data_IF_657525042557
#
_entry.id   IF_657525042557
#
_cell.length_a   1.000
_cell.length_b   1.000
_cell.length_c   1.000
_cell.angle_alpha   90.00
_cell.angle_beta   90.00
_cell.angle_gamma   90.00
#
_symmetry.space_group_name_H-M   'P 1'
#
loop_
_entity.id
_entity.type
_entity.pdbx_description
1 polymer ?
#
# COMPACT_ATOMS: atom_id res chain seq x y z
N UNK A 1 -8.97 -9.91 1.82
CA UNK A 1 -10.18 -10.13 2.39
C UNK A 1 -11.08 -11.50 1.96
N UNK A 2 -12.23 -11.80 2.45
CA UNK A 2 -13.25 -12.62 1.66
C UNK A 2 -13.59 -12.68 0.08
N UNK A 3 -13.48 -11.59 -0.13
CA UNK A 3 -13.86 -11.26 -1.15
C UNK A 3 -12.79 -11.66 -2.52
N UNK A 4 -11.39 -11.84 -2.08
CA UNK A 4 -10.05 -11.88 -3.06
C UNK A 4 -10.09 -13.52 -2.82
N UNK A 5 -11.19 -13.89 -2.22
CA UNK A 5 -10.98 -15.73 -1.78
C UNK A 5 -12.03 -16.52 -2.98
N UNK A 6 -12.81 -15.62 -3.91
CA UNK A 6 -14.48 -16.03 -4.01
C UNK A 6 -13.37 -17.00 -5.64
N UNK A 7 -14.81 -17.99 -6.11
CA UNK A 7 -14.15 -18.25 -7.45
C UNK A 7 -14.01 -17.55 -8.68
N UNK A 8 -15.23 -16.34 -8.56
CA UNK A 8 -14.91 -15.47 -9.49
C UNK A 8 -13.86 -14.84 -9.50
N UNK A 9 -13.35 -14.47 -8.47
CA UNK A 9 -11.77 -13.94 -8.56
C UNK A 9 -10.62 -14.90 -8.89
N UNK A 10 -10.71 -16.16 -8.48
CA UNK A 10 -9.68 -16.57 -9.08
C UNK A 10 -10.00 -17.43 -10.42
N UNK A 11 -10.77 -17.43 -11.00
CA UNK A 11 -10.80 -17.20 -12.16
C UNK A 11 -10.63 -16.50 -13.15
N UNK A 12 -10.59 -14.94 -13.29
CA UNK A 12 -10.26 -13.99 -13.06
C UNK A 12 -8.81 -13.80 -13.42
N UNK A 13 -8.64 -14.42 -12.50
CA UNK A 13 -6.73 -14.47 -12.14
C UNK A 13 -5.99 -15.19 -13.09
N UNK A 14 -6.78 -16.47 -12.93
CA UNK A 14 -5.97 -18.29 -14.08
C UNK A 14 -5.90 -17.54 -15.11
N UNK A 15 -7.65 -16.65 -16.03
CA UNK A 15 -7.70 -16.60 -17.30
C UNK A 15 -6.92 -15.23 -17.82
N UNK A 16 -5.48 -14.65 -17.01
CA UNK A 16 -4.96 -13.87 -16.90
C UNK A 16 -3.52 -14.47 -16.91
N UNK A 17 -3.33 -15.83 -16.69
CA UNK A 17 -1.94 -16.03 -16.47
C UNK A 17 -1.58 -15.50 -14.92
N UNK A 18 -2.14 -15.04 -13.94
CA UNK A 18 -1.75 -14.70 -12.78
C UNK A 18 -1.81 -15.43 -11.87
N UNK A 19 -0.76 -15.56 -10.99
CA UNK A 19 -0.49 -16.57 -9.91
C UNK A 19 -0.58 -15.62 -8.05
N UNK A 20 -1.76 -16.35 -7.54
CA UNK A 20 -2.19 -15.80 -6.36
C UNK A 20 -1.38 -16.39 -5.32
N UNK A 21 -1.01 -15.73 -4.43
CA UNK A 21 -0.82 -15.92 -3.23
C UNK A 21 -1.59 -14.91 -2.10
N UNK A 22 -1.92 -15.59 -1.19
CA UNK A 22 -2.85 -15.54 -0.06
C UNK A 22 -1.96 -15.29 1.31
N UNK A 23 -1.97 -13.76 1.80
CA UNK A 23 -1.30 -13.15 2.88
C UNK A 23 -2.20 -14.04 3.82
N UNK A 24 -1.61 -15.02 5.08
CA UNK A 24 -2.36 -15.17 6.49
C UNK A 24 -2.56 -14.13 7.02
N UNK A 25 -3.72 -14.44 7.79
CA UNK A 25 -4.44 -13.19 8.54
C UNK A 25 -3.25 -12.73 9.97
N UNK A 26 -3.32 -12.06 10.40
CA UNK A 26 -1.99 -11.40 11.25
C UNK A 26 -0.70 -10.61 10.82
N UNK A 27 -0.59 -11.60 8.55
CA UNK A 27 1.01 -11.41 8.83
C UNK A 27 1.28 -9.89 7.69
N UNK A 28 0.18 -8.98 7.18
CA UNK A 28 0.10 -8.29 6.98
C UNK A 28 1.45 -6.77 6.79
N UNK A 29 1.61 -6.71 7.76
CA UNK A 29 3.23 -6.17 8.41
C UNK A 29 4.17 -7.16 8.60
N UNK A 30 3.91 -8.04 7.81
CA UNK A 30 5.31 -8.58 7.19
C UNK A 30 5.61 -9.57 6.30
N UNK A 31 4.15 -9.50 5.73
CA UNK A 31 4.32 -10.26 4.08
C UNK A 31 3.77 -9.61 2.74
N UNK A 32 3.11 -8.21 3.05
CA UNK A 32 2.56 -7.79 2.32
C UNK A 32 3.07 -5.85 2.04
N UNK A 33 3.56 -6.05 0.57
CA UNK A 33 4.81 -4.98 0.29
C UNK A 33 4.58 -3.77 0.54
N UNK A 34 2.97 -3.72 0.12
CA UNK A 34 2.11 -2.31 0.44
C UNK A 34 2.58 -1.63 2.19
N UNK A 35 2.03 -2.90 2.98
CA UNK A 35 1.68 -2.05 4.36
C UNK A 35 3.19 -2.31 5.58
N UNK A 36 4.20 -2.88 4.78
CA UNK A 36 5.61 -3.35 4.88
C UNK A 36 6.77 -1.70 4.51
N UNK A 37 5.98 -1.65 3.87
CA UNK A 37 6.97 -0.27 3.12
C UNK A 37 6.28 1.21 2.71
N UNK A 38 5.55 0.82 1.76
CA UNK A 38 4.68 2.54 0.99
C UNK A 38 3.56 2.67 1.44
N UNK A 39 2.53 2.13 2.17
CA UNK A 39 1.51 1.97 2.49
C UNK A 39 1.69 3.12 3.81
N UNK A 40 2.17 3.81 4.49
CA UNK A 40 2.73 4.26 5.50
C UNK A 40 2.99 6.09 4.87
N UNK A 41 3.96 5.99 4.70
CA UNK A 41 4.17 7.34 3.74
C UNK A 41 3.15 8.05 2.76
N UNK A 42 2.75 7.12 1.57
CA UNK A 42 1.87 7.34 0.84
C UNK A 42 0.11 7.61 1.99
N UNK A 43 0.18 7.32 2.68
CA UNK A 43 -1.45 7.68 3.76
C UNK A 43 -0.86 8.99 4.63
N UNK A 44 0.19 9.33 5.00
CA UNK A 44 1.01 10.13 5.44
C UNK A 44 0.91 11.86 4.56
N UNK A 45 1.38 11.25 3.54
CA UNK A 45 0.86 12.14 2.21
C UNK A 45 -0.41 12.86 1.39
N UNK A 46 -1.28 11.80 2.00
CA UNK A 46 -2.79 11.60 2.02
C UNK A 46 -3.30 12.79 3.07
N UNK A 47 -2.89 12.68 3.80
CA UNK A 47 -3.70 13.04 5.29
C UNK A 47 -2.62 14.45 5.02
N UNK A 48 -1.67 14.71 5.03
CA UNK A 48 -1.45 16.34 4.80
C UNK A 48 -1.38 17.25 3.46
N UNK A 49 -2.37 16.67 2.50
CA UNK A 49 -2.87 16.98 1.33
C UNK A 49 -4.25 17.30 2.06
N UNK A 50 -5.13 16.56 2.46
CA UNK A 50 -6.39 16.59 3.36
C UNK A 50 -6.19 17.64 3.96
N UNK A 51 -5.22 17.71 5.08
CA UNK A 51 -5.06 19.05 6.19
C UNK A 51 -5.19 20.01 5.35
N UNK A 52 -4.10 20.15 4.31
CA UNK A 52 -4.25 21.36 3.74
C UNK A 52 -5.55 21.91 3.19
N UNK A 53 -5.73 21.46 2.05
CA UNK A 53 -6.89 21.41 1.83
C UNK A 53 -8.53 22.26 2.84
N UNK A 54 -8.57 21.47 3.97
CA UNK A 54 -8.94 21.76 5.08
C UNK A 54 -8.58 23.29 5.40
N UNK A 55 -7.39 23.23 6.21
CA UNK A 55 -6.91 25.04 6.37
C UNK A 55 -7.05 26.00 5.36
N UNK A 56 -6.89 25.49 3.90
CA UNK A 56 -7.21 26.75 3.05
C UNK A 56 -8.52 26.82 3.07
N UNK A 57 -9.42 26.26 3.20
CA UNK A 57 -10.97 25.77 3.01
C UNK A 57 -12.00 26.78 3.41
N UNK A 58 -12.81 26.86 2.10
CA UNK A 58 -14.02 27.62 2.05
C UNK A 58 -14.97 27.33 2.93
N UNK A 59 -15.49 28.32 3.19
CA UNK A 59 -16.83 28.10 4.06
C UNK A 59 -17.80 27.54 3.44
N UNK A 60 -19.10 26.94 3.66
CA UNK A 60 -20.34 26.95 2.82
C UNK A 60 -21.09 28.59 3.89
N UNK A 61 -22.13 28.34 3.04
CA UNK A 61 -23.59 29.19 3.19
C UNK A 61 -23.78 29.31 4.84
N UNK A 62 -23.48 28.08 5.92
CA UNK A 62 -24.07 27.82 6.80
C UNK A 62 -22.72 27.97 7.55
N UNK A 63 -21.74 28.57 7.57
CA UNK A 63 -20.72 28.35 8.13
C UNK A 63 -19.51 26.97 8.20
N UNK A 64 -20.06 25.98 8.04
CA UNK A 64 -19.34 24.78 7.94
C UNK A 64 -18.16 24.75 6.79
N UNK A 65 -17.10 24.22 7.60
CA UNK A 65 -15.84 23.74 6.20
C UNK A 65 -16.72 23.28 5.38
N UNK A 66 -15.90 23.29 3.83
CA UNK A 66 -16.12 22.92 2.77
C UNK A 66 -15.94 21.48 2.59
N UNK A 67 -16.56 20.37 2.08
CA UNK A 67 -15.70 18.95 1.99
C UNK A 67 -15.52 18.96 0.94
N UNK A 68 -14.20 18.35 0.49
CA UNK A 68 -13.43 17.79 -0.68
C UNK A 68 -14.68 17.25 -1.51
N UNK A 69 -14.52 17.67 -2.32
CA UNK A 69 -15.29 17.36 -4.07
C UNK A 69 -14.30 15.71 -4.21
N UNK A 70 -15.54 14.90 -4.89
CA UNK A 70 -14.86 13.52 -5.43
C UNK A 70 -13.23 13.79 -6.17
N UNK A 71 -13.49 15.02 -6.75
CA UNK A 71 -12.52 15.41 -8.08
C UNK A 71 -10.82 15.24 -6.77
N UNK A 72 -11.43 16.57 -5.93
CA UNK A 72 -9.93 17.03 -4.73
C UNK A 72 -9.80 15.66 -4.32
N UNK A 73 -10.41 14.72 -4.14
CA UNK A 73 -9.87 13.43 -3.21
C UNK A 73 -9.17 12.69 -4.22
N UNK A 74 -9.73 12.62 -5.78
CA UNK A 74 -8.13 12.06 -6.67
C UNK A 74 -7.38 12.56 -6.63
N UNK A 75 -6.99 13.65 -6.98
CA UNK A 75 -6.49 14.77 -7.02
C UNK A 75 -4.90 14.67 -5.75
N UNK A 76 -5.66 13.91 -4.58
CA UNK A 76 -5.10 13.96 -3.31
C UNK A 76 -4.27 13.14 -3.53
N UNK A 77 -4.84 11.70 -3.83
CA UNK A 77 -4.17 10.21 -4.17
C UNK A 77 -3.48 10.16 -5.19
N UNK A 78 -3.89 10.55 -6.57
CA UNK A 78 -2.74 10.97 -7.49
C UNK A 78 -1.47 11.54 -7.05
N UNK A 79 -1.54 12.57 -6.44
CA UNK A 79 -0.24 13.21 -5.89
C UNK A 79 0.30 12.37 -4.85
N UNK A 80 -0.52 11.87 -4.07
CA UNK A 80 0.02 11.43 -2.76
C UNK A 80 1.12 9.75 -3.32
N UNK A 81 0.33 9.63 -4.75
CA UNK A 81 0.94 8.64 -5.30
C UNK A 81 2.33 9.10 -5.49
N UNK A 82 2.08 10.09 -6.64
CA UNK A 82 3.44 10.21 -7.47
C UNK A 82 4.34 11.02 -6.01
N UNK A 83 4.31 11.42 -5.34
CA UNK A 83 5.42 11.69 -4.14
C UNK A 83 6.03 9.81 -3.28
N UNK A 84 5.60 9.21 -3.85
CA UNK A 84 6.74 8.21 -3.39
C UNK A 84 7.57 7.73 -4.59
N UNK A 85 8.73 7.50 -3.75
CA UNK A 85 9.48 6.48 -4.44
C UNK A 85 9.51 5.62 -4.98
N UNK A 86 9.98 5.09 -6.34
CA UNK A 86 9.54 4.19 -7.07
C UNK A 86 11.18 2.45 -6.22
N UNK A 87 12.10 2.66 -5.81
CA UNK A 87 12.90 2.50 -4.44
C UNK A 87 11.90 2.09 -3.36
N UNK A 88 10.71 2.95 -3.20
CA UNK A 88 9.92 2.40 -2.04
C UNK A 88 9.53 1.06 -2.36
N UNK A 89 8.86 1.09 -3.40
CA UNK A 89 8.14 0.23 -3.96
C UNK A 89 8.40 -1.34 -4.03
N UNK A 90 10.27 -1.05 -5.04
CA UNK A 90 10.90 -2.48 -5.13
C UNK A 90 11.27 -3.14 -4.24
N UNK A 91 12.03 -1.65 -2.30
CA UNK A 91 12.62 -2.42 -1.73
C UNK A 91 11.45 -3.41 -1.01
N UNK A 92 10.01 -3.01 -1.05
CA UNK A 92 8.65 -3.71 -0.02
C UNK A 92 8.83 -4.77 -0.66
N UNK A 93 8.86 -5.34 -2.18
CA UNK A 93 8.87 -6.71 -2.72
C UNK A 93 10.12 -7.74 -1.34
N UNK A 94 11.22 -7.38 -1.91
CA UNK A 94 12.39 -7.54 -1.17
C UNK A 94 12.06 -7.46 0.52
N UNK A 95 12.16 -7.07 1.14
CA UNK A 95 11.48 -6.60 2.29
C UNK A 95 10.57 -8.19 2.88
N UNK A 96 9.81 -8.38 2.20
CA UNK A 96 8.96 -9.53 1.98
C UNK A 96 9.54 -11.09 1.85
N UNK A 97 10.75 -10.88 1.22
CA UNK A 97 10.88 -11.95 0.46
C UNK A 97 10.63 -12.68 -1.01
N UNK A 98 9.60 -11.38 -1.44
CA UNK A 98 9.04 -11.90 -2.59
C UNK A 98 10.50 -12.01 -3.72
N UNK A 99 10.97 -10.95 -3.43
CA UNK A 99 12.07 -10.59 -4.93
C UNK A 99 13.14 -10.89 -4.75
N UNK A 100 13.79 -11.48 -3.65
CA UNK A 100 15.13 -11.91 -3.11
C UNK A 100 15.64 -13.08 -3.48
N UNK A 101 17.08 -12.98 -3.66
CA UNK A 101 17.13 -14.27 -4.44
C UNK A 101 17.09 -15.68 -3.30
N UNK A 102 16.81 -16.32 -3.62
CA UNK A 102 16.96 -18.57 -3.36
C UNK A 102 18.08 -18.68 -2.92
N UNK A 103 19.75 -18.11 -2.88
CA UNK A 103 20.85 -18.82 -2.29
C UNK A 103 20.80 -18.14 -0.99
N UNK A 104 20.19 -17.01 -0.29
CA UNK A 104 20.06 -16.02 0.53
C UNK A 104 20.96 -15.04 0.83
N UNK A 105 21.58 -14.67 -0.28
CA UNK A 105 22.25 -13.54 -0.46
C UNK A 105 21.98 -12.00 -0.14
N UNK A 106 20.39 -12.45 -0.30
CA UNK A 106 19.69 -10.95 0.15
C UNK A 106 18.89 -11.30 1.23
N UNK A 107 19.30 -11.93 2.27
CA UNK A 107 18.58 -12.22 3.42
C UNK A 107 18.49 -10.89 3.73
N UNK A 108 19.55 -9.66 3.97
CA UNK A 108 20.06 -8.96 4.84
C UNK A 108 18.81 -7.75 4.42
N UNK A 109 18.12 -7.89 3.61
CA UNK A 109 17.05 -6.79 2.52
C UNK A 109 15.91 -6.99 3.90
N UNK A 110 15.48 -8.49 4.35
CA UNK A 110 14.43 -8.55 4.99
C UNK A 110 13.72 -8.28 5.59
N UNK A 111 12.30 -8.12 6.29
CA UNK A 111 12.23 -6.93 7.38
C UNK A 111 12.30 -7.94 8.54
N UNK A 112 13.08 -7.84 9.42
CA UNK A 112 13.13 -8.06 10.65
C UNK A 112 12.57 -9.18 11.26
N UNK A 113 11.35 -8.89 11.46
CA UNK A 113 10.35 -9.93 11.86
C UNK A 113 10.18 -11.25 11.04
N UNK A 114 10.52 -11.35 9.44
CA UNK A 114 10.63 -12.46 8.65
C UNK A 114 11.97 -13.16 8.77
N UNK A 115 12.84 -12.27 8.77
CA UNK A 115 14.30 -12.41 8.86
C UNK A 115 14.73 -13.32 10.45
N UNK A 116 13.98 -13.25 11.63
CA UNK A 116 13.99 -14.08 13.05
C UNK A 116 13.19 -15.17 12.43
N UNK A 117 12.47 -15.41 11.31
CA UNK A 117 11.81 -17.09 11.40
C UNK A 117 12.76 -18.06 10.37
N UNK A 118 13.81 -17.18 9.84
CA UNK A 118 14.93 -18.50 9.26
C UNK A 118 15.79 -19.23 10.34
N UNK A 119 16.02 -18.40 11.29
CA UNK A 119 17.38 -18.95 12.33
C UNK A 119 16.15 -20.48 13.10
#
# INVERSE_FOLDING_TARGET
APIHKTEAAREALDGKETDDVFIPGGCTSILQPADVCWMKPFKDSLRNRWSSFLREGAVTAKGNLKKPSRQDVVSFVSEAWASLSEEAVLTSFKRCGISTRLDGSEDGELNHRLASVSD
#
